data_IF_708361930769
#
_entry.id   IF_708361930769
#
_cell.length_a   1.000
_cell.length_b   1.000
_cell.length_c   1.000
_cell.angle_alpha   90.00
_cell.angle_beta   90.00
_cell.angle_gamma   90.00
#
_symmetry.space_group_name_H-M   'P 1'
#
loop_
_entity.id
_entity.type
_entity.pdbx_description
1 polymer ?
#
# COMPACT_ATOMS: atom_id res chain seq x y z
N UNK A 1 -10.19 -26.18 29.09
CA UNK A 1 -10.48 -27.22 28.09
C UNK A 1 -9.66 -27.82 26.93
N UNK A 2 -9.68 -29.04 27.26
CA UNK A 2 -8.53 -29.72 26.65
C UNK A 2 -9.32 -29.66 25.00
N UNK A 3 -8.21 -28.94 24.34
CA UNK A 3 -8.87 -29.17 22.95
C UNK A 3 -9.07 -29.94 22.32
N UNK A 4 -9.90 -30.20 21.90
CA UNK A 4 -9.94 -32.18 21.75
C UNK A 4 -9.64 -32.24 20.12
N UNK A 5 -8.73 -31.51 19.40
CA UNK A 5 -8.13 -31.71 18.21
C UNK A 5 -7.34 -33.42 17.57
N UNK A 6 -7.64 -33.68 17.14
CA UNK A 6 -7.16 -35.28 16.32
C UNK A 6 -5.53 -34.77 16.16
N UNK A 7 -4.82 -35.63 16.74
CA UNK A 7 -3.31 -35.57 16.48
C UNK A 7 -2.90 -36.53 15.22
N UNK A 8 -1.84 -36.05 14.56
CA UNK A 8 -1.24 -37.36 13.82
C UNK A 8 -0.81 -38.47 14.36
N UNK A 9 -0.43 -38.20 15.94
CA UNK A 9 -0.08 -39.77 16.16
C UNK A 9 -1.77 -40.70 16.70
N UNK A 10 -2.88 -39.83 16.84
CA UNK A 10 -4.14 -40.50 17.06
C UNK A 10 -4.28 -41.36 15.42
N UNK A 11 -3.78 -40.28 14.44
CA UNK A 11 -4.36 -40.76 12.94
C UNK A 11 -3.63 -41.82 12.66
N UNK A 12 -2.03 -41.88 13.15
CA UNK A 12 -1.45 -42.87 12.59
C UNK A 12 -1.52 -44.45 13.66
N UNK A 13 -2.18 -44.31 14.86
CA UNK A 13 -2.72 -45.03 15.58
C UNK A 13 -4.12 -45.92 15.12
N UNK A 14 -5.33 -45.14 14.43
CA UNK A 14 -6.37 -45.55 13.73
C UNK A 14 -6.26 -46.03 12.36
N UNK A 15 -4.99 -45.28 12.16
CA UNK A 15 -4.90 -45.97 10.58
C UNK A 15 -4.55 -47.38 10.66
N UNK A 16 -3.68 -47.67 11.14
CA UNK A 16 -2.68 -48.79 11.87
C UNK A 16 -1.08 -48.41 10.98
N UNK A 17 -0.71 -47.59 11.12
CA UNK A 17 0.29 -47.24 10.15
C UNK A 17 1.38 -46.20 11.09
N UNK A 18 2.70 -45.83 10.55
CA UNK A 18 3.55 -45.17 10.80
C UNK A 18 3.37 -43.74 11.05
N UNK A 19 3.70 -42.85 11.82
CA UNK A 19 3.20 -41.59 11.67
C UNK A 19 3.96 -40.63 10.47
N UNK A 20 5.15 -41.60 10.14
CA UNK A 20 5.72 -41.01 9.19
C UNK A 20 5.02 -41.64 7.28
N UNK A 21 4.31 -42.54 7.48
CA UNK A 21 3.61 -43.02 6.70
C UNK A 21 2.58 -42.08 6.50
N UNK A 22 1.44 -41.81 7.46
CA UNK A 22 0.39 -41.09 7.84
C UNK A 22 1.13 -39.71 7.13
N UNK A 23 1.79 -39.12 7.60
CA UNK A 23 2.84 -37.51 6.96
C UNK A 23 2.89 -37.69 5.31
N UNK A 24 3.54 -39.04 4.94
CA UNK A 24 4.05 -38.83 3.70
C UNK A 24 2.43 -39.20 3.01
N UNK A 25 1.66 -39.97 3.15
CA UNK A 25 0.30 -39.64 2.71
C UNK A 25 -0.47 -38.99 2.37
N UNK A 26 -0.34 -37.86 3.84
CA UNK A 26 -1.23 -36.70 3.31
C UNK A 26 0.03 -35.54 2.24
N UNK A 27 1.00 -35.79 2.15
CA UNK A 27 1.67 -34.78 1.34
C UNK A 27 1.64 -35.24 -0.40
N UNK A 28 1.45 -36.39 -0.38
CA UNK A 28 1.30 -36.58 -1.41
C UNK A 28 2.41 -37.31 -2.27
N UNK A 29 3.26 -37.66 -1.19
CA UNK A 29 4.50 -38.63 -2.03
C UNK A 29 4.34 -40.18 -2.18
N UNK A 30 4.91 -40.46 -3.30
CA UNK A 30 4.36 -41.33 -4.10
C UNK A 30 5.22 -42.87 -3.90
N UNK A 31 5.74 -42.83 -2.65
CA UNK A 31 6.79 -43.97 -1.93
C UNK A 31 5.03 -44.94 -1.31
N UNK A 32 4.17 -44.14 -1.36
CA UNK A 32 3.02 -44.80 -0.03
C UNK A 32 2.38 -45.27 -0.88
N UNK A 33 1.25 -46.69 -0.78
CA UNK A 33 0.13 -47.51 -1.46
C UNK A 33 -0.80 -46.53 -1.92
N UNK A 34 -0.99 -46.67 -3.03
CA UNK A 34 -2.53 -46.06 -3.60
C UNK A 34 -3.76 -45.96 -2.41
N UNK A 35 -4.33 -47.46 -1.99
CA UNK A 35 -4.89 -47.58 -0.94
C UNK A 35 -4.56 -47.32 0.54
N UNK A 36 -3.79 -47.30 0.72
CA UNK A 36 -3.22 -46.89 2.31
C UNK A 36 -3.07 -45.41 1.80
N UNK A 37 -2.86 -44.71 0.95
CA UNK A 37 -3.22 -43.03 0.58
C UNK A 37 -4.60 -42.72 1.08
N UNK A 38 -5.25 -43.44 0.11
CA UNK A 38 -6.80 -43.14 0.23
C UNK A 38 -7.46 -43.25 1.68
N UNK A 39 -7.31 -44.29 2.11
CA UNK A 39 -7.55 -44.47 3.45
C UNK A 39 -7.24 -43.71 4.46
N UNK A 40 -6.09 -43.56 4.62
CA UNK A 40 -5.48 -42.00 5.27
C UNK A 40 -6.47 -41.13 5.14
N UNK A 41 -6.20 -40.43 4.13
CA UNK A 41 -6.89 -39.21 3.86
C UNK A 41 -8.43 -39.29 3.98
N UNK A 42 -9.39 -40.31 3.73
CA UNK A 42 -10.67 -40.66 4.14
C UNK A 42 -11.16 -40.61 5.70
N UNK A 43 -10.02 -40.84 6.37
CA UNK A 43 -9.96 -40.77 7.76
C UNK A 43 -9.24 -39.57 8.31
N UNK A 44 -8.71 -39.11 7.82
CA UNK A 44 -8.53 -37.51 8.14
C UNK A 44 -9.75 -36.87 7.79
N UNK A 45 -10.62 -36.67 6.79
CA UNK A 45 -11.29 -36.11 6.94
C UNK A 45 -12.33 -36.44 7.36
N UNK A 46 -12.70 -38.16 7.84
CA UNK A 46 -13.77 -37.99 8.62
C UNK A 46 -13.40 -37.54 10.23
N UNK A 47 -12.57 -37.29 10.41
CA UNK A 47 -11.40 -36.98 11.72
C UNK A 47 -11.74 -35.67 11.82
N UNK A 48 -12.32 -34.63 10.80
CA UNK A 48 -11.66 -33.24 10.52
C UNK A 48 -10.01 -32.93 11.07
N UNK A 49 -9.08 -34.01 11.03
CA UNK A 49 -7.54 -33.94 11.12
C UNK A 49 -6.88 -32.62 9.66
N UNK A 50 -6.72 -31.79 10.12
CA UNK A 50 -6.04 -30.88 9.34
C UNK A 50 -4.44 -30.75 10.48
N UNK A 51 -3.46 -31.10 8.79
CA UNK A 51 -1.93 -30.74 9.52
C UNK A 51 -1.69 -29.58 10.32
N UNK A 52 -0.88 -29.49 11.20
CA UNK A 52 -0.06 -28.60 11.43
C UNK A 52 0.64 -27.09 10.97
N UNK A 53 0.08 -26.54 10.11
CA UNK A 53 0.41 -25.49 9.12
C UNK A 53 2.38 -25.52 9.99
N UNK A 54 3.22 -25.48 10.52
CA UNK A 54 4.06 -25.81 10.85
C UNK A 54 4.79 -27.16 11.01
N UNK A 55 4.24 -28.28 10.88
CA UNK A 55 4.64 -29.80 10.80
C UNK A 55 4.34 -29.70 8.95
N UNK A 56 4.02 -29.11 8.34
CA UNK A 56 4.08 -29.24 6.93
C UNK A 56 4.33 -27.84 6.24
N UNK A 57 5.51 -27.38 6.86
CA UNK A 57 6.54 -26.24 6.39
C UNK A 57 7.57 -27.08 6.71
N UNK A 58 7.78 -27.95 7.66
CA UNK A 58 8.96 -28.62 8.51
C UNK A 58 9.51 -29.55 7.21
N UNK A 59 8.11 -30.25 6.13
CA UNK A 59 8.45 -31.48 5.52
C UNK A 59 8.80 -31.09 4.02
N UNK A 60 7.69 -29.80 3.74
CA UNK A 60 7.96 -29.25 2.27
C UNK A 60 8.82 -27.83 2.19
N UNK A 61 9.43 -27.71 2.98
CA UNK A 61 9.96 -26.37 3.34
C UNK A 61 9.58 -25.09 2.58
N UNK A 62 8.10 -25.00 3.26
CA UNK A 62 7.48 -24.12 2.26
C UNK A 62 6.37 -23.78 3.02
N UNK A 63 6.28 -22.52 3.75
CA UNK A 63 5.09 -22.07 4.80
C UNK A 63 4.38 -21.51 3.98
N UNK A 64 3.77 -21.50 3.11
CA UNK A 64 2.34 -20.56 2.24
C UNK A 64 2.22 -19.15 3.07
N UNK A 65 2.95 -18.71 3.36
CA UNK A 65 2.90 -17.27 3.63
C UNK A 65 3.27 -16.03 3.23
N UNK A 66 2.64 -15.30 3.15
CA UNK A 66 3.41 -13.49 2.56
C UNK A 66 3.36 -12.92 3.75
N UNK A 67 4.34 -12.29 4.60
CA UNK A 67 4.42 -11.06 5.15
C UNK A 67 3.83 -9.72 4.72
N UNK A 68 3.28 -8.70 5.56
CA UNK A 68 2.95 -7.64 5.00
C UNK A 68 3.79 -6.78 6.04
N UNK A 69 4.13 -5.50 5.97
CA UNK A 69 5.06 -4.65 6.64
C UNK A 69 4.15 -3.62 6.35
N UNK A 70 3.19 -2.91 7.42
CA UNK A 70 2.60 -1.76 6.49
C UNK A 70 3.33 -1.00 7.77
N UNK A 71 3.75 0.55 7.86
CA UNK A 71 3.98 1.13 8.44
C UNK A 71 3.85 2.62 8.11
N UNK A 72 3.29 3.78 8.86
CA UNK A 72 2.92 5.21 8.02
C UNK A 72 3.60 6.36 9.06
N UNK A 73 4.49 5.93 9.83
CA UNK A 73 5.67 6.57 10.94
C UNK A 73 4.29 6.96 12.27
N UNK A 74 5.00 7.56 13.22
CA UNK A 74 4.84 7.79 14.35
C UNK A 74 3.27 8.49 14.55
N UNK A 75 2.42 7.91 15.40
CA UNK A 75 1.14 9.02 15.22
C UNK A 75 -0.09 8.95 13.99
N UNK A 76 0.04 8.16 13.22
CA UNK A 76 -0.91 7.77 12.19
C UNK A 76 -1.30 6.37 12.22
N UNK A 77 -2.50 5.91 12.37
CA UNK A 77 -2.75 4.45 12.63
C UNK A 77 -2.89 4.15 10.91
N UNK A 78 -1.85 3.35 10.51
CA UNK A 78 -1.63 2.21 9.29
C UNK A 78 -3.14 1.94 8.14
N UNK A 79 -3.36 1.10 8.94
CA UNK A 79 -4.59 1.19 8.60
C UNK A 79 -5.78 2.50 8.36
N UNK A 80 -5.53 3.50 8.75
CA UNK A 80 -6.81 4.65 8.49
C UNK A 80 -6.76 5.27 7.13
N UNK A 81 -5.89 5.05 6.36
CA UNK A 81 -5.52 5.53 5.09
C UNK A 81 -6.58 4.49 3.94
N UNK A 82 -7.40 5.20 3.52
CA UNK A 82 -8.19 4.45 2.76
C UNK A 82 -7.55 3.91 1.39
N UNK A 83 -5.97 4.54 0.84
CA UNK A 83 -5.46 4.20 0.04
C UNK A 83 -4.88 2.19 0.32
N UNK A 84 -4.38 2.34 1.66
CA UNK A 84 -3.66 0.75 1.73
C UNK A 84 -4.84 -0.11 1.58
N UNK A 85 -5.82 0.05 2.17
CA UNK A 85 -7.19 -1.04 2.38
C UNK A 85 -7.05 -1.36 1.08
N UNK A 86 -8.10 -0.30 -0.10
CA UNK A 86 -7.12 -1.06 -1.46
C UNK A 86 -6.22 -1.61 -2.31
N UNK A 87 -5.27 -1.54 -1.62
CA UNK A 87 -4.17 -2.06 -2.20
C UNK A 87 -3.84 -3.16 -1.48
N UNK A 88 -4.35 -3.34 -0.13
CA UNK A 88 -4.49 -4.83 0.75
C UNK A 88 -5.51 -5.72 0.18
N UNK A 89 -6.53 -5.31 -0.47
CA UNK A 89 -7.54 -6.10 -1.30
C UNK A 89 -7.24 -6.63 -2.46
N UNK A 90 -6.46 -5.95 -3.40
CA UNK A 90 -5.60 -6.33 -4.55
C UNK A 90 -5.10 -7.54 -4.53
N UNK A 91 -3.95 -7.22 -3.29
CA UNK A 91 -2.79 -8.28 -2.80
C UNK A 91 -3.49 -9.35 -1.90
N UNK A 92 -4.66 -9.37 -1.41
CA UNK A 92 -5.26 -10.49 -1.14
C UNK A 92 -5.51 -11.49 -2.16
N UNK A 93 -6.32 -10.59 -3.29
CA UNK A 93 -6.79 -11.63 -3.64
C UNK A 93 -5.98 -12.21 -4.75
N UNK A 94 -4.83 -11.68 -5.31
CA UNK A 94 -3.39 -12.55 -6.12
C UNK A 94 -3.06 -13.09 -5.63
N UNK A 95 -2.27 -13.11 -4.25
CA UNK A 95 -1.48 -14.17 -3.87
C UNK A 95 -2.85 -15.29 -3.38
N UNK A 96 -3.88 -14.98 -2.51
CA UNK A 96 -4.86 -16.42 -2.34
C UNK A 96 -5.07 -17.26 -3.81
N UNK A 97 -5.18 -16.62 -4.65
CA UNK A 97 -4.70 -17.29 -5.87
C UNK A 97 -3.85 -18.39 -5.96
N UNK A 98 -2.53 -17.38 -5.75
CA UNK A 98 -1.43 -18.57 -5.62
C UNK A 98 -1.25 -19.61 -4.45
N UNK A 99 -2.48 -19.76 -3.44
CA UNK A 99 -2.42 -20.76 -2.22
C UNK A 99 -1.72 -19.85 -1.14
N UNK A 100 -1.73 -18.50 -1.22
CA UNK A 100 -0.64 -18.51 -0.18
C UNK A 100 -1.82 -17.52 1.09
N UNK A 101 -1.40 -17.33 2.26
CA UNK A 101 -2.18 -16.39 3.06
C UNK A 101 -1.26 -15.76 3.80
N UNK A 102 -1.70 -14.07 3.84
CA UNK A 102 -1.31 -12.89 3.89
C UNK A 102 -1.26 -13.04 5.64
N UNK A 103 -0.02 -12.65 6.12
CA UNK A 103 0.33 -12.30 7.63
C UNK A 103 1.08 -10.42 7.78
N UNK A 104 -0.53 -9.99 8.05
CA UNK A 104 -0.02 -8.55 8.95
C UNK A 104 1.15 -8.78 9.70
N UNK A 105 1.97 -7.78 9.76
CA UNK A 105 2.84 -7.34 10.97
C UNK A 105 2.74 -6.32 11.30
N UNK A 106 2.69 -6.48 12.92
CA UNK A 106 1.92 -5.01 13.92
C UNK A 106 3.10 -4.22 13.66
N UNK A 107 2.83 -2.80 13.52
CA UNK A 107 3.66 -1.66 13.60
C UNK A 107 4.43 -1.65 14.66
N UNK A 108 4.07 -1.79 15.86
CA UNK A 108 4.74 -2.07 17.75
C UNK A 108 4.50 -3.44 18.39
N UNK A 109 5.31 -3.52 18.66
CA UNK A 109 5.76 -5.03 19.18
C UNK A 109 7.03 -4.65 20.36
N UNK A 110 5.92 -4.39 21.67
CA UNK A 110 6.99 -3.84 22.57
C UNK A 110 7.05 -5.69 22.84
N UNK A 111 8.53 -5.69 22.88
CA UNK A 111 9.05 -6.72 23.39
C UNK A 111 8.96 -8.50 24.58
N UNK A 112 8.74 -9.20 23.51
CA UNK A 112 8.47 -10.84 23.90
C UNK A 112 9.32 -10.85 23.70
N UNK A 113 10.95 -10.62 24.25
CA UNK A 113 11.95 -11.30 23.61
C UNK A 113 12.80 -11.19 22.35
N UNK A 114 12.04 -10.81 21.34
CA UNK A 114 12.80 -10.54 20.19
C UNK A 114 12.99 -9.02 20.12
N UNK A 115 13.26 -7.92 21.27
CA UNK A 115 13.68 -6.96 21.25
C UNK A 115 13.68 -5.66 20.17
N UNK A 116 14.02 -5.79 18.93
CA UNK A 116 14.11 -5.24 17.64
C UNK A 116 13.04 -5.29 16.52
N UNK A 117 12.79 -3.72 16.05
CA UNK A 117 11.62 -3.74 15.29
C UNK A 117 12.16 -4.33 13.67
N UNK A 118 13.24 -5.38 14.33
CA UNK A 118 13.67 -5.95 12.74
C UNK A 118 12.92 -6.67 11.81
N UNK A 119 12.70 -5.93 10.76
CA UNK A 119 11.90 -6.76 9.89
C UNK A 119 12.34 -8.51 9.26
N UNK A 120 13.35 -8.37 9.19
CA UNK A 120 14.09 -9.53 8.91
C UNK A 120 13.97 -10.62 9.40
N UNK A 121 14.17 -10.35 11.25
CA UNK A 121 14.15 -11.07 11.95
C UNK A 121 12.46 -11.47 12.39
N UNK A 122 11.76 -10.92 12.08
CA UNK A 122 9.99 -11.18 12.63
C UNK A 122 10.01 -11.49 11.29
N UNK A 123 10.18 -11.76 10.01
CA UNK A 123 9.94 -12.26 9.04
C UNK A 123 10.72 -14.22 9.00
N UNK A 124 11.71 -13.90 9.14
CA UNK A 124 12.60 -15.61 9.60
C UNK A 124 11.70 -15.94 10.61
N UNK A 125 10.91 -15.19 11.69
CA UNK A 125 10.28 -15.77 12.73
C UNK A 125 9.31 -16.42 12.54
N UNK A 126 8.17 -15.98 11.54
CA UNK A 126 7.35 -17.15 10.88
C UNK A 126 7.32 -17.42 9.65
N UNK A 127 8.84 -17.91 9.22
CA UNK A 127 9.06 -17.93 8.12
C UNK A 127 8.16 -17.70 7.05
N UNK A 128 8.10 -16.37 6.91
CA UNK A 128 7.54 -16.45 5.65
C UNK A 128 8.26 -16.08 4.30
N UNK A 129 7.90 -16.62 3.13
CA UNK A 129 8.46 -17.10 2.15
C UNK A 129 8.89 -15.95 1.23
N UNK A 130 8.21 -14.68 1.38
CA UNK A 130 8.70 -13.16 0.79
C UNK A 130 7.64 -12.13 1.07
N UNK A 131 7.92 -10.77 1.33
CA UNK A 131 7.28 -9.55 2.03
C UNK A 131 6.91 -8.23 1.21
N UNK A 132 5.69 -7.99 1.51
CA UNK A 132 5.39 -6.67 0.52
C UNK A 132 5.20 -5.17 1.72
N UNK A 133 6.24 -4.56 1.39
CA UNK A 133 6.43 -3.31 1.64
C UNK A 133 5.93 -2.05 1.52
N UNK A 134 4.68 -1.18 2.59
CA UNK A 134 4.31 0.11 2.31
C UNK A 134 4.21 1.09 3.51
N UNK A 135 4.39 2.28 2.99
CA UNK A 135 4.03 3.01 4.06
C UNK A 135 5.99 3.17 4.80
N UNK A 136 6.66 2.44 4.43
CA UNK A 136 8.17 2.46 5.27
C UNK A 136 8.66 3.48 4.27
N UNK A 137 10.06 3.74 4.96
CA UNK A 137 11.55 4.61 4.54
C UNK A 137 12.26 3.55 3.83
N UNK A 138 12.64 3.59 2.34
CA UNK A 138 13.09 2.72 1.78
C UNK A 138 15.10 2.94 2.25
N UNK A 139 15.06 4.03 2.92
CA UNK A 139 16.98 4.46 3.60
C UNK A 139 16.58 3.79 4.80
N UNK A 140 15.76 3.61 5.34
CA UNK A 140 15.56 3.00 6.90
C UNK A 140 16.66 1.86 6.78
N UNK A 141 17.31 1.34 7.95
CA UNK A 141 18.64 1.00 8.45
C UNK A 141 17.95 -0.48 7.99
N UNK A 142 16.84 -0.81 8.94
CA UNK A 142 16.50 -2.49 9.04
C UNK A 142 15.49 -2.64 7.44
N UNK A 143 14.95 -1.98 6.68
CA UNK A 143 14.56 -2.18 5.26
C UNK A 143 15.71 -2.61 4.62
N UNK A 144 16.89 -1.93 4.37
CA UNK A 144 18.04 -2.06 4.02
C UNK A 144 18.51 -3.16 4.29
N UNK A 145 18.48 -4.16 5.71
CA UNK A 145 19.00 -4.98 6.08
C UNK A 145 18.01 -5.86 5.65
N UNK A 146 16.83 -6.33 5.55
CA UNK A 146 15.51 -6.93 5.04
C UNK A 146 15.95 -7.37 3.49
N UNK A 147 15.95 -5.94 2.59
CA UNK A 147 16.62 -6.11 1.16
C UNK A 147 17.82 -6.62 1.27
N UNK A 148 18.40 -6.85 1.30
CA UNK A 148 20.12 -7.21 1.38
C UNK A 148 20.20 -8.71 1.73
N UNK A 149 18.89 -9.05 2.64
CA UNK A 149 18.92 -10.31 2.69
C UNK A 149 18.55 -11.75 1.75
N UNK A 150 18.18 -11.54 0.69
CA UNK A 150 18.02 -12.44 -0.26
C UNK A 150 16.16 -12.84 -0.32
N UNK A 151 15.95 -12.86 0.95
CA UNK A 151 14.48 -12.99 0.40
C UNK A 151 13.58 -11.94 -0.30
N UNK A 152 12.50 -12.17 -1.08
CA UNK A 152 11.74 -11.76 -2.19
C UNK A 152 11.13 -10.43 -1.29
N UNK A 153 11.39 -9.77 -1.81
CA UNK A 153 10.71 -8.21 -1.42
C UNK A 153 10.21 -7.19 -2.93
N UNK A 154 8.70 -6.49 -2.48
CA UNK A 154 8.29 -5.90 -2.86
C UNK A 154 7.77 -4.76 -2.65
N UNK A 155 7.93 -3.47 -3.00
CA UNK A 155 7.85 -2.36 -2.48
C UNK A 155 6.78 -1.63 -3.08
N UNK A 156 5.72 -1.35 -2.39
CA UNK A 156 4.34 -0.38 -2.90
C UNK A 156 4.02 1.07 -2.54
N UNK A 157 4.77 1.79 -3.48
CA UNK A 157 4.99 3.50 -3.57
C UNK A 157 6.44 3.36 -2.91
N UNK A 158 7.35 2.55 -2.79
CA UNK A 158 8.57 2.72 -2.07
C UNK A 158 9.37 1.63 -3.38
N UNK A 159 10.42 2.38 -3.22
CA UNK A 159 11.60 2.28 -4.53
C UNK A 159 12.86 1.08 -3.44
N UNK A 160 12.70 -0.08 -3.50
CA UNK A 160 13.59 -0.83 -2.86
C UNK A 160 14.85 -1.34 -3.52
N UNK A 161 15.94 -1.43 -2.71
CA UNK A 161 16.91 -2.15 -3.93
C UNK A 161 17.23 -3.29 -3.20
N UNK A 162 18.25 -4.52 -3.99
CA UNK A 162 18.67 -5.11 -3.55
C UNK A 162 18.02 -6.86 -4.45
N UNK A 163 18.67 -7.87 -3.99
CA UNK A 163 19.06 -8.47 -5.17
C UNK A 163 17.95 -9.39 -5.36
N UNK A 164 16.81 -9.74 -4.75
CA UNK A 164 15.18 -9.85 -4.71
C UNK A 164 14.61 -9.08 -4.45
N UNK A 165 14.55 -7.82 -5.25
CA UNK A 165 13.53 -6.82 -4.60
C UNK A 165 12.83 -6.43 -6.20
N UNK A 166 11.58 -5.87 -5.95
CA UNK A 166 10.59 -5.08 -6.63
C UNK A 166 10.00 -4.09 -6.21
N UNK A 167 9.26 -3.01 -7.39
CA UNK A 167 8.30 -2.21 -6.68
C UNK A 167 7.48 -2.02 -7.50
N UNK A 168 6.12 -1.97 -7.14
CA UNK A 168 5.21 -1.34 -7.98
C UNK A 168 4.64 0.48 -7.48
N UNK A 169 4.65 1.20 -8.15
CA UNK A 169 4.04 2.69 -8.08
C UNK A 169 2.94 3.32 -9.14
N UNK A 170 2.27 4.13 -8.17
CA UNK A 170 1.69 5.37 -9.48
C UNK A 170 2.54 6.39 -10.30
N UNK A 171 2.26 6.67 -11.84
CA UNK A 171 3.06 7.77 -12.05
C UNK A 171 2.40 8.87 -11.78
N UNK A 172 3.22 9.33 -10.38
CA UNK A 172 3.13 10.60 -9.10
C UNK A 172 3.30 11.12 -9.69
N UNK A 173 4.16 11.69 -10.76
CA UNK A 173 4.82 12.82 -11.74
C UNK A 173 3.40 12.93 -12.62
N UNK A 174 3.21 12.45 -13.41
CA UNK A 174 1.98 12.68 -14.55
C UNK A 174 0.61 12.73 -14.03
N UNK A 175 0.52 12.35 -12.22
CA UNK A 175 -0.60 12.50 -11.89
C UNK A 175 -1.25 13.89 -11.00
N UNK A 176 0.70 14.51 -10.56
CA UNK A 176 0.66 15.70 -10.62
C UNK A 176 0.48 16.60 -11.68
N UNK A 177 1.41 16.67 -12.57
CA UNK A 177 0.90 17.16 -14.10
C UNK A 177 -0.32 17.04 -14.53
N UNK A 178 -1.37 16.57 -14.28
CA UNK A 178 -2.53 16.54 -14.38
C UNK A 178 -3.74 17.38 -14.43
N UNK A 179 -3.78 17.87 -13.22
CA UNK A 179 -4.06 18.52 -11.86
C UNK A 179 -3.88 19.74 -12.00
N UNK A 180 -2.60 20.07 -12.60
CA UNK A 180 -1.85 21.35 -12.83
C UNK A 180 -2.29 21.51 -13.62
N UNK A 181 -2.46 20.63 -15.12
CA UNK A 181 -2.91 21.07 -16.54
C UNK A 181 -4.59 21.65 -16.15
N UNK A 182 -5.00 20.85 -15.85
CA UNK A 182 -6.24 21.08 -15.33
C UNK A 182 -6.61 22.87 -14.90
N UNK A 183 -6.25 22.91 -13.90
CA UNK A 183 -6.62 24.49 -12.81
C UNK A 183 -5.92 24.99 -14.25
N UNK A 184 -4.83 24.99 -14.84
CA UNK A 184 -4.29 26.22 -15.64
C UNK A 184 -5.13 26.18 -16.94
N UNK A 185 -5.81 24.88 -17.63
CA UNK A 185 -6.69 25.52 -18.78
C UNK A 185 -8.08 25.61 -17.80
N UNK A 186 -8.93 25.52 -17.03
CA UNK A 186 -9.53 26.56 -16.14
C UNK A 186 -9.64 28.19 -16.41
N UNK A 187 -7.86 28.30 -16.48
CA UNK A 187 -7.85 29.60 -15.85
C UNK A 187 -6.45 29.99 -14.94
N UNK A 188 -6.59 29.55 -14.11
CA UNK A 188 -5.89 29.25 -12.75
C UNK A 188 -4.27 29.98 -13.06
N UNK A 189 -3.78 30.73 -12.69
CA UNK A 189 -2.55 31.16 -12.48
C UNK A 189 -1.86 31.38 -11.47
N UNK A 190 -2.39 31.70 -10.56
CA UNK A 190 -1.97 31.37 -9.00
C UNK A 190 -2.67 29.55 -8.47
N UNK A 191 -1.69 28.75 -8.49
CA UNK A 191 -1.62 27.64 -8.42
C UNK A 191 -0.90 27.43 -7.45
N UNK A 192 -1.20 26.63 -5.96
CA UNK A 192 -0.70 26.28 -4.94
C UNK A 192 -0.40 24.73 -4.91
N UNK A 193 0.08 23.97 -4.04
CA UNK A 193 -0.07 23.31 -3.66
C UNK A 193 0.20 22.73 -1.86
N UNK A 194 -0.70 21.39 -1.51
CA UNK A 194 -0.32 21.10 -0.41
C UNK A 194 0.55 19.74 -0.58
N UNK A 195 1.70 19.07 -0.04
CA UNK A 195 2.17 18.38 -0.48
C UNK A 195 2.18 17.10 0.52
N UNK A 196 2.29 15.67 0.40
CA UNK A 196 2.61 14.74 1.31
C UNK A 196 4.15 15.01 2.00
N UNK A 197 3.95 13.85 2.41
CA UNK A 197 5.88 13.28 3.17
C UNK A 197 6.62 13.62 2.15
N UNK A 198 7.33 14.58 1.85
CA UNK A 198 8.44 15.06 0.45
C UNK A 198 9.82 13.67 0.79
N UNK A 199 10.10 13.14 1.94
CA UNK A 199 10.82 12.00 2.13
C UNK A 199 10.18 10.75 1.22
N UNK A 200 9.00 10.97 1.80
CA UNK A 200 8.20 9.71 0.65
C UNK A 200 8.24 9.59 -0.96
N UNK A 201 8.67 8.47 -1.50
CA UNK A 201 8.74 8.41 -2.94
C UNK A 201 7.51 9.22 -3.59
N UNK A 202 5.69 8.74 -3.27
CA UNK A 202 5.12 9.50 -3.89
C UNK A 202 4.99 11.24 -3.37
N UNK A 203 5.44 11.08 -2.02
CA UNK A 203 5.04 13.13 -1.74
C UNK A 203 6.43 13.99 -2.81
N UNK A 204 7.34 13.37 -2.86
CA UNK A 204 8.60 14.01 -3.90
C UNK A 204 8.35 14.37 -5.21
N UNK A 205 7.48 12.84 -5.88
CA UNK A 205 7.33 12.91 -6.97
C UNK A 205 6.21 13.46 -7.60
N UNK A 206 5.16 13.74 -6.31
CA UNK A 206 4.18 14.64 -6.83
C UNK A 206 4.22 15.97 -6.83
N UNK A 207 5.22 16.42 -5.63
CA UNK A 207 5.89 17.70 -5.74
C UNK A 207 6.91 18.31 -7.10
N UNK A 208 7.44 17.04 -7.94
CA UNK A 208 8.23 17.54 -8.95
C UNK A 208 7.73 17.45 -10.11
N UNK A 209 6.21 16.87 -10.10
CA UNK A 209 5.57 16.61 -11.08
C UNK A 209 5.23 18.33 -11.07
N UNK A 210 4.18 18.60 -10.02
CA UNK A 210 3.57 19.83 -10.07
C UNK A 210 4.66 21.16 -10.16
N UNK A 211 5.69 21.37 -9.74
CA UNK A 211 7.06 22.27 -10.12
C UNK A 211 7.32 22.32 -11.19
N UNK A 212 7.72 20.84 -11.92
CA UNK A 212 7.76 20.40 -13.42
C UNK A 212 7.11 21.60 -14.42
N UNK A 213 5.41 21.31 -14.16
CA UNK A 213 4.24 21.37 -14.70
C UNK A 213 3.87 22.97 -14.95
N UNK A 214 4.16 23.48 -13.82
CA UNK A 214 3.97 25.21 -13.58
C UNK A 214 5.30 25.59 -14.44
N UNK A 215 6.19 25.22 -14.02
CA UNK A 215 7.76 25.68 -15.62
C UNK A 215 7.12 25.46 -17.00
N UNK A 216 6.97 24.33 -17.60
CA UNK A 216 5.99 24.03 -18.44
C UNK A 216 5.34 24.93 -19.30
N UNK A 217 4.58 25.25 -18.21
CA UNK A 217 2.92 26.11 -18.94
C UNK A 217 3.35 27.64 -18.59
N UNK A 218 4.73 27.73 -18.23
CA UNK A 218 4.63 29.29 -17.87
C UNK A 218 4.62 30.37 -16.90
N UNK A 219 4.07 29.04 -15.97
CA UNK A 219 3.62 29.79 -14.37
C UNK A 219 4.69 29.79 -13.25
N UNK A 220 4.49 30.86 -12.34
CA UNK A 220 5.47 31.05 -11.61
C UNK A 220 5.76 30.31 -10.63
N UNK A 221 6.95 29.66 -10.21
CA UNK A 221 6.62 28.89 -8.78
C UNK A 221 6.95 29.69 -8.13
N UNK A 222 6.60 29.55 -6.78
CA UNK A 222 6.79 30.42 -5.84
C UNK A 222 6.58 29.56 -4.19
N UNK A 223 7.56 29.82 -3.64
CA UNK A 223 8.32 29.01 -2.28
C UNK A 223 6.87 29.06 -1.39
N UNK A 224 6.36 30.24 -1.15
CA UNK A 224 5.21 29.92 -0.47
C UNK A 224 3.48 29.06 -0.65
N UNK A 225 4.05 29.12 -1.95
CA UNK A 225 2.29 27.99 -2.36
C UNK A 225 2.82 26.69 -2.17
N UNK A 226 3.87 26.48 -1.61
CA UNK A 226 4.18 25.30 -1.47
C UNK A 226 4.27 24.88 0.37
N UNK A 227 3.32 24.88 1.08
CA UNK A 227 2.53 24.17 1.77
C UNK A 227 2.68 22.61 2.48
N UNK A 228 2.86 22.39 3.35
CA UNK A 228 3.43 20.50 3.74
C UNK A 228 2.73 20.42 4.75
N UNK A 229 2.41 18.99 4.07
CA UNK A 229 1.34 18.17 5.05
C UNK A 229 2.10 16.47 4.99
N UNK A 230 0.98 15.66 5.58
CA UNK A 230 1.24 14.14 5.70
C UNK A 230 0.33 13.59 5.44
N UNK A 231 -0.38 13.96 4.71
CA UNK A 231 -1.59 12.99 3.98
C UNK A 231 -2.96 12.80 4.99
N UNK A 232 -3.23 13.25 5.84
CA UNK A 232 -3.94 13.46 6.67
C UNK A 232 -4.72 14.36 6.75
N UNK A 233 -6.13 14.52 7.12
CA UNK A 233 -7.35 15.56 7.08
C UNK A 233 -6.52 16.86 7.70
N UNK A 234 -5.87 16.63 9.16
CA UNK A 234 -5.55 17.71 9.93
C UNK A 234 -4.50 18.55 9.33
N UNK A 235 -3.45 17.74 8.90
CA UNK A 235 -2.71 18.57 8.24
C UNK A 235 -3.21 19.10 6.73
N UNK A 236 -4.07 18.67 6.20
CA UNK A 236 -4.41 19.35 4.79
C UNK A 236 -5.25 20.91 5.15
N UNK A 237 -5.94 20.68 6.73
CA UNK A 237 -6.78 21.70 6.93
C UNK A 237 -5.86 22.73 7.40
N UNK A 238 -4.64 22.14 8.14
CA UNK A 238 -3.65 23.36 8.70
C UNK A 238 -2.57 24.17 7.55
N UNK A 239 -2.19 23.25 6.32
CA UNK A 239 -1.75 23.64 5.41
C UNK A 239 -2.04 25.13 4.77
N UNK A 240 -3.67 24.40 4.86
CA UNK A 240 -4.42 25.13 3.84
C UNK A 240 -4.88 26.37 3.90
N UNK A 241 -4.60 26.78 5.70
CA UNK A 241 -5.29 28.22 6.46
C UNK A 241 -4.18 28.61 6.34
N UNK A 242 -2.61 28.40 6.21
CA UNK A 242 -1.39 28.89 5.83
C UNK A 242 -1.47 29.85 4.45
N UNK A 243 -2.13 28.55 3.69
CA UNK A 243 -1.82 29.52 1.84
C UNK A 243 -3.07 30.73 1.51
N UNK A 244 -4.45 30.38 2.82
CA UNK A 244 -4.91 31.41 2.57
C UNK A 244 -5.16 32.92 3.59
N UNK A 245 -4.09 32.69 4.30
CA UNK A 245 -3.31 33.40 5.40
C UNK A 245 -2.16 34.66 4.18
N UNK A 246 -1.72 33.95 2.92
CA UNK A 246 -0.91 34.47 2.33
C UNK A 246 -1.21 36.24 2.07
N UNK A 247 -0.53 36.89 1.54
CA UNK A 247 -1.15 38.36 1.15
C UNK A 247 -1.92 38.61 -0.14
N UNK A 248 -1.18 37.09 -1.30
CA UNK A 248 -1.54 36.88 -2.67
C UNK A 248 -2.00 35.52 -2.50
N UNK A 249 -3.14 34.84 -1.85
CA UNK A 249 -3.99 33.52 -2.02
C UNK A 249 -4.21 33.18 -2.95
N UNK A 250 -3.72 32.01 -2.93
CA UNK A 250 -3.97 31.20 -4.54
C UNK A 250 -5.28 30.74 -5.13
N UNK A 251 -5.90 30.89 -6.32
CA UNK A 251 -6.89 30.51 -6.56
C UNK A 251 -7.39 28.91 -6.92
N UNK A 252 -6.35 28.17 -6.83
CA UNK A 252 -6.17 26.81 -6.74
C UNK A 252 -5.56 26.10 -6.26
N UNK A 253 -5.58 24.68 -5.72
CA UNK A 253 -4.74 23.96 -4.66
C UNK A 253 -4.80 22.42 -5.14
N UNK A 254 -3.92 22.32 -5.48
CA UNK A 254 -3.41 20.66 -5.73
C UNK A 254 -3.36 20.05 -4.38
N UNK A 255 -3.69 19.37 -4.21
CA UNK A 255 -3.27 18.38 -2.48
C UNK A 255 -2.86 16.80 -3.11
N UNK A 256 -1.66 16.57 -2.21
CA UNK A 256 -1.33 15.27 -2.35
C UNK A 256 -1.70 14.12 -1.99
N UNK A 257 -3.28 14.17 -1.68
CA UNK A 257 -4.20 13.20 -1.05
C UNK A 257 -5.65 13.81 -1.17
N UNK A 258 -6.46 13.20 -1.11
CA UNK A 258 -7.86 13.56 -1.02
C UNK A 258 -8.14 13.50 0.23
N UNK A 259 -7.75 13.56 1.33
CA UNK A 259 -7.92 13.20 2.83
C UNK A 259 -7.48 14.81 2.86
N UNK A 260 -6.02 14.79 2.61
CA UNK A 260 -5.90 16.32 2.68
C UNK A 260 -6.95 17.77 2.09
N UNK A 261 -6.79 17.17 0.78
CA UNK A 261 -8.15 17.91 0.22
C UNK A 261 -9.87 18.22 0.69
N UNK A 262 -9.92 16.70 1.61
CA UNK A 262 -11.00 17.28 2.65
C UNK A 262 -11.03 18.08 3.91
N UNK A 263 -9.12 18.27 4.03
CA UNK A 263 -9.17 19.19 5.08
C UNK A 263 -8.94 20.52 4.83
N UNK A 264 -8.34 20.81 3.45
CA UNK A 264 -8.81 21.83 3.04
C UNK A 264 -9.68 22.66 2.60
N UNK A 265 -11.50 21.56 2.19
CA UNK A 265 -12.52 21.82 1.71
C UNK A 265 -12.95 22.89 3.30
N UNK A 266 -12.26 21.57 4.34
CA UNK A 266 -13.11 22.37 5.70
C UNK A 266 -12.58 23.69 5.76
N UNK A 267 -11.15 23.78 5.60
CA UNK A 267 -10.71 25.20 6.25
C UNK A 267 -11.22 26.19 5.64
N UNK A 268 -11.46 26.08 4.03
CA UNK A 268 -11.77 27.18 3.18
C UNK A 268 -13.36 27.41 3.75
N UNK A 269 -14.04 26.50 4.35
CA UNK A 269 -15.44 26.30 5.24
C UNK A 269 -15.12 27.29 5.94
N UNK A 270 -14.36 27.28 6.98
CA UNK A 270 -14.17 27.57 8.36
C UNK A 270 -14.11 29.00 8.02
N UNK A 271 -13.89 29.82 6.80
CA UNK A 271 -13.54 31.17 6.92
C UNK A 271 -14.72 31.67 5.95
N UNK A 272 -16.04 31.02 5.82
CA UNK A 272 -16.68 31.52 5.31
C UNK A 272 -16.66 31.44 3.64
N UNK A 273 -15.28 31.13 3.13
CA UNK A 273 -15.10 30.76 1.60
C UNK A 273 -15.59 29.68 1.12
N UNK A 274 -15.85 29.47 -0.63
CA UNK A 274 -16.54 28.44 -0.78
C UNK A 274 -15.61 27.57 -1.62
N UNK A 275 -15.77 26.44 -2.13
CA UNK A 275 -15.11 25.42 -2.90
C UNK A 275 -16.06 25.19 -4.20
N UNK A 276 -16.20 25.48 -5.24
CA UNK A 276 -14.62 26.17 -6.21
C UNK A 276 -14.99 27.72 -6.22
N UNK A 277 -15.97 28.24 -5.19
CA UNK A 277 -16.50 29.63 -5.93
C UNK A 277 -15.08 30.74 -5.55
N UNK A 278 -14.36 30.19 -4.55
CA UNK A 278 -13.31 31.23 -4.25
C UNK A 278 -11.95 30.49 -4.50
N UNK A 279 -11.82 29.25 -4.00
CA UNK A 279 -10.79 28.57 -4.81
C UNK A 279 -11.15 27.24 -4.82
N UNK A 280 -10.39 26.70 -6.09
CA UNK A 280 -10.88 25.52 -6.62
C UNK A 280 -9.76 24.64 -5.91
N UNK A 281 -10.02 23.30 -5.74
CA UNK A 281 -9.59 22.47 -5.02
C UNK A 281 -9.39 20.71 -5.63
N UNK A 282 -8.04 20.51 -6.09
CA UNK A 282 -7.80 19.02 -6.61
C UNK A 282 -7.15 18.22 -5.61
N UNK A 283 -7.90 16.82 -5.28
CA UNK A 283 -7.18 15.89 -4.52
C UNK A 283 -6.30 14.92 -5.29
N UNK A 284 -5.91 14.12 -4.87
CA UNK A 284 -5.05 12.84 -4.93
C UNK A 284 -5.27 11.12 -4.50
N UNK A 285 -5.83 10.00 -5.24
CA UNK A 285 -6.40 8.83 -4.53
C UNK A 285 -7.75 8.41 -5.12
N UNK A 286 -8.58 9.13 -5.68
CA UNK A 286 -10.04 8.81 -6.12
C UNK A 286 -10.19 7.93 -4.49
N UNK A 287 -10.56 8.16 -3.36
CA UNK A 287 -11.34 7.47 -2.19
C UNK A 287 -12.79 7.42 -2.68
N UNK A 288 -13.18 6.27 -1.83
CA UNK A 288 -14.63 6.28 -1.99
C UNK A 288 -15.24 7.97 -1.62
N UNK A 289 -14.66 7.99 -0.69
CA UNK A 289 -15.40 9.64 0.05
C UNK A 289 -15.93 10.92 -1.07
N UNK A 290 -14.26 10.97 -1.77
CA UNK A 290 -13.69 12.01 -2.46
C UNK A 290 -15.15 11.85 -3.78
N UNK A 291 -16.13 11.12 -3.91
CA UNK A 291 -17.32 11.52 -4.56
C UNK A 291 -19.01 12.08 -3.85
N UNK A 292 -18.53 11.71 -2.69
CA UNK A 292 -19.53 11.66 -1.66
C UNK A 292 -19.46 13.23 -0.61
N UNK A 293 -18.42 14.09 -0.76
CA UNK A 293 -18.19 15.31 0.29
C UNK A 293 -18.85 16.59 -0.67
N UNK A 294 -19.41 17.36 -0.31
CA UNK A 294 -19.46 18.80 -0.56
C UNK A 294 -19.07 19.63 -0.77
N UNK A 295 -17.79 20.39 -1.73
CA UNK A 295 -18.55 19.83 -3.27
C UNK A 295 -17.98 18.64 -3.41
N UNK A 296 -18.65 17.81 -4.56
CA UNK A 296 -17.38 16.72 -4.59
C UNK A 296 -16.34 16.61 -5.59
N UNK A 297 -14.91 15.85 -4.87
CA UNK A 297 -13.78 16.07 -5.34
C UNK A 297 -13.59 16.06 -6.76
N UNK A 298 -13.02 16.63 -7.31
CA UNK A 298 -12.18 16.49 -8.55
C UNK A 298 -10.75 16.15 -7.99
N UNK A 299 -10.63 14.96 -8.86
CA UNK A 299 -8.87 14.13 -8.00
C UNK A 299 -8.02 13.26 -9.14
N UNK A 300 -7.24 12.67 -8.50
CA UNK A 300 -6.64 11.89 -9.64
C UNK A 300 -6.37 10.63 -9.17
N UNK A 301 -7.46 9.24 -10.02
CA UNK A 301 -7.77 8.08 -9.44
C UNK A 301 -6.52 7.51 -9.35
N UNK A 302 -6.07 7.04 -8.42
CA UNK A 302 -4.99 5.49 -8.69
C UNK A 302 -5.82 4.33 -9.02
N UNK A 303 -5.16 3.25 -9.60
CA UNK A 303 -5.65 1.65 -9.47
C UNK A 303 -5.27 0.94 -8.52
N UNK A 304 -5.52 1.34 -7.12
CA UNK A 304 -4.74 0.62 -5.65
C UNK A 304 -4.84 -0.68 -6.22
N UNK A 305 -6.74 -1.35 -6.13
CA UNK A 305 -6.77 -3.14 -6.13
C UNK A 305 -5.72 -3.90 -7.20
N UNK A 306 -5.28 -2.61 -8.31
CA UNK A 306 -4.47 -3.15 -9.36
C UNK A 306 -2.98 -2.92 -8.69
N UNK A 307 -2.49 -1.83 -8.16
CA UNK A 307 -1.22 -1.94 -7.60
C UNK A 307 -1.03 -3.19 -6.96
N UNK A 308 -1.85 -3.81 -5.83
CA UNK A 308 -2.03 -4.77 -4.37
C UNK A 308 -1.83 -5.67 -5.72
N UNK A 309 -2.42 -6.04 -6.59
CA UNK A 309 -2.74 -7.36 -7.51
C UNK A 309 -0.97 -7.20 -8.11
N UNK A 310 -0.47 -6.45 -8.80
CA UNK A 310 1.10 -6.40 -9.29
C UNK A 310 1.91 -6.46 -8.41
N UNK A 311 1.36 -6.10 -7.28
CA UNK A 311 2.76 -6.53 -6.00
C UNK A 311 2.85 -7.80 -5.60
N UNK A 312 1.30 -8.77 -5.46
CA UNK A 312 1.57 -9.64 -5.48
C UNK A 312 2.10 -10.14 -6.63
N UNK A 313 1.73 -10.55 -7.91
CA UNK A 313 2.56 -11.34 -9.22
C UNK A 313 4.01 -10.65 -8.96
N UNK A 314 4.32 -9.63 -9.04
CA UNK A 314 6.04 -9.46 -8.71
C UNK A 314 6.66 -10.06 -7.75
N UNK A 315 6.31 -10.36 -6.12
CA UNK A 315 6.60 -11.22 -5.08
C UNK A 315 6.36 -12.42 -5.81
N UNK A 316 5.35 -13.10 -6.59
CA UNK A 316 5.33 -14.90 -6.92
C UNK A 316 6.40 -15.01 -7.79
N UNK A 317 6.81 -14.07 -8.81
CA UNK A 317 7.62 -13.98 -9.97
C UNK A 317 9.40 -13.78 -9.16
N UNK A 318 9.41 -13.12 -8.17
CA UNK A 318 10.80 -13.37 -7.26
C UNK A 318 10.89 -14.77 -6.20
N UNK A 319 9.32 -15.08 -5.98
CA UNK A 319 9.36 -16.18 -5.31
C UNK A 319 10.20 -17.74 -5.85
N UNK A 320 9.38 -17.65 -7.52
CA UNK A 320 9.80 -18.47 -8.27
C UNK A 320 11.29 -18.08 -9.29
N UNK A 321 12.56 -17.32 -8.41
CA UNK A 321 13.50 -17.30 -8.93
C UNK A 321 13.37 -17.18 -10.29
N UNK A 322 12.23 -16.50 -10.77
CA UNK A 322 12.36 -16.06 -12.40
C UNK A 322 12.51 -14.63 -12.37
N UNK A 323 14.21 -14.43 -12.33
CA UNK A 323 14.49 -13.11 -12.31
C UNK A 323 15.16 -12.86 -13.56
N UNK A 324 14.36 -12.34 -14.27
CA UNK A 324 14.88 -11.83 -15.56
C UNK A 324 14.23 -10.20 -15.29
N UNK A 325 15.39 -9.57 -15.61
CA UNK A 325 15.42 -8.31 -14.98
C UNK A 325 14.43 -7.46 -14.50
N UNK A 326 14.63 -7.56 -12.65
CA UNK A 326 13.02 -6.93 -12.68
C UNK A 326 12.86 -5.31 -13.27
N UNK A 327 12.12 -5.18 -13.58
CA UNK A 327 11.35 -3.58 -14.30
C UNK A 327 10.34 -3.30 -13.13
N UNK A 328 10.77 -2.03 -12.36
CA UNK A 328 9.57 -1.21 -11.40
C UNK A 328 8.46 -1.40 -12.66
N UNK A 329 7.37 -1.62 -11.81
CA UNK A 329 5.86 -1.60 -12.33
C UNK A 329 5.20 -0.36 -12.05
N UNK A 330 5.25 0.46 -13.28
CA UNK A 330 4.21 2.20 -13.09
C UNK A 330 2.88 1.62 -13.58
N UNK A 331 1.84 2.32 -13.00
CA UNK A 331 0.59 2.21 -13.15
C UNK A 331 0.26 3.69 -13.74
N UNK A 332 -0.49 3.61 -15.05
CA UNK A 332 -1.00 4.83 -15.05
C UNK A 332 -2.17 5.64 -13.88
N UNK A 333 -2.31 7.17 -13.96
CA UNK A 333 -2.96 7.50 -13.25
C UNK A 333 -4.17 8.44 -13.86
N UNK A 334 -5.49 8.83 -13.84
CA UNK A 334 -6.45 9.48 -14.19
C UNK A 334 -7.17 10.29 -13.71
N UNK A 335 -7.48 12.11 -14.42
CA UNK A 335 -7.72 12.78 -14.05
C UNK A 335 -9.67 12.68 -13.39
N UNK A 336 -10.33 12.27 -12.63
CA UNK A 336 -11.38 12.31 -12.49
C UNK A 336 -11.83 13.77 -12.20
N UNK A 337 -12.76 14.42 -12.90
CA UNK A 337 -13.27 15.91 -13.17
C UNK A 337 -14.68 15.55 -12.02
N UNK A 338 -14.69 16.68 -11.02
CA UNK A 338 -16.06 16.61 -10.36
C UNK A 338 -16.54 17.92 -10.33
N UNK A 339 -17.00 18.11 -9.06
CA UNK A 339 -17.21 19.58 -9.10
C UNK A 339 -16.52 20.74 -7.80
N UNK A 340 -15.45 20.70 -7.61
CA UNK A 340 -14.66 21.22 -6.70
C UNK A 340 -13.67 22.29 -7.49
N UNK A 341 -13.64 22.16 -8.64
CA UNK A 341 -13.02 23.08 -9.56
C UNK A 341 -13.81 23.81 -10.69
N UNK A 342 -13.43 24.85 -11.05
CA UNK A 342 -14.36 26.28 -11.67
C UNK A 342 -13.12 26.88 -12.20
N UNK A 343 -13.42 27.78 -12.95
CA UNK A 343 -12.94 28.75 -13.52
C UNK A 343 -12.32 30.12 -12.11
N UNK A 344 -11.37 30.80 -12.05
CA UNK A 344 -11.04 31.47 -11.24
C UNK A 344 -12.20 32.66 -11.01
N UNK A 345 -12.64 32.77 -9.88
CA UNK A 345 -13.23 34.24 -9.32
C UNK A 345 -12.35 35.15 -10.37
N UNK A 346 -14.03 36.20 -11.25
CA UNK A 346 -13.52 37.36 -12.06
C UNK A 346 -12.88 38.69 -11.14
N UNK A 347 -12.12 38.56 -11.86
CA UNK A 347 -10.94 39.77 -11.49
C UNK A 347 -9.24 39.63 -10.47
N UNK A 348 -9.39 38.09 -10.50
CA UNK A 348 -8.10 37.81 -9.99
C UNK A 348 -7.24 36.80 -11.40
N UNK A 349 -6.89 37.64 -12.24
CA UNK A 349 -6.10 37.13 -13.14
C UNK A 349 -4.57 37.02 -13.22
#
# INVERSE_FOLDING_TARGET
MRDNRVTIRELAHLSGVSIGTVSRALNGYTDVNEETRERIIRLAQELDYTPAAAARSLVTQRSHVIGVFLETGEGHPDLQHPFFHEVLVGLKHEIGAGGYDLLLFASEHPGNGYGDHSYLKRARHHSVEGVVLMGVDAEDAEVRRLTRSGLPCVGVDVALSGPATEYVMSDNPRGAALAVEHLHDLGHRRIATITGLIETRPGADRLKGYRDTLRARGLAFRDEYVAYGDFYVESGQQAMNRLLDLDEPPTAVVCASDLMALGAIRAVAERGLSVPGDVSIVGFDDIQLAGHVQPPLTTLRQDKARLGAEAGRALTRLMAADVAAAEAVTLPVELVVRASTAAPPAGIR
#
